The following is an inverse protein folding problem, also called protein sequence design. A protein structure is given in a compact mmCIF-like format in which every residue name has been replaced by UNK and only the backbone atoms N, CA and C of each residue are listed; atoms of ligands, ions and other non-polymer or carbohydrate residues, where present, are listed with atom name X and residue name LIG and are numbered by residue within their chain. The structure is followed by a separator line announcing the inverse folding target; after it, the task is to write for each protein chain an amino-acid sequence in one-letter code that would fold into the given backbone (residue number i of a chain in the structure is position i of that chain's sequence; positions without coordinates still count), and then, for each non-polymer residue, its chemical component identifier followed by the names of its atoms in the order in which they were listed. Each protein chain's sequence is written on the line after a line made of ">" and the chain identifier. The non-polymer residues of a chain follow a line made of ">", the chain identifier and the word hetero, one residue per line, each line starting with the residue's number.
data_IF_144055984059
#
_entry.id   IF_144055984059
#
_cell.length_a   1.000
_cell.length_b   1.000
_cell.length_c   1.000
_cell.angle_alpha   90.00
_cell.angle_beta   90.00
_cell.angle_gamma   90.00
#
_symmetry.space_group_name_H-M   'P 1'
#
loop_
_entity.id
_entity.type
_entity.pdbx_description
1 polymer ?
#
# COMPACT_ATOMS: atom_id res chain seq x y z
N UNK A 1 18.79 5.91 6.58
CA UNK A 1 17.46 5.74 6.17
C UNK A 1 17.26 6.96 5.74
N UNK A 2 16.33 6.66 4.16
CA UNK A 2 15.87 8.11 3.36
C UNK A 2 14.82 9.20 3.87
N UNK A 3 14.74 10.07 4.29
CA UNK A 3 14.36 11.41 5.28
C UNK A 3 12.43 11.13 5.08
N UNK A 4 12.26 10.66 3.59
CA UNK A 4 10.94 10.41 3.55
C UNK A 4 10.49 9.27 4.39
N UNK A 5 10.93 8.10 4.35
CA UNK A 5 10.75 7.26 4.98
C UNK A 5 10.87 7.27 6.39
N UNK A 6 11.78 7.48 7.52
CA UNK A 6 12.13 8.34 8.29
C UNK A 6 10.92 8.94 8.57
N UNK A 7 10.17 10.14 8.03
CA UNK A 7 8.64 11.10 8.36
C UNK A 7 7.43 10.07 8.78
N UNK A 8 7.45 9.03 8.26
CA UNK A 8 6.70 7.89 8.11
C UNK A 8 6.45 7.03 9.39
N UNK A 9 7.13 7.07 10.13
CA UNK A 9 7.62 6.49 11.69
C UNK A 9 6.46 6.63 12.37
N UNK A 10 5.82 5.92 13.26
CA UNK A 10 4.61 5.76 13.89
C UNK A 10 3.22 6.84 13.31
N UNK A 11 3.14 6.32 11.78
CA UNK A 11 2.12 7.60 11.63
C UNK A 11 1.58 6.69 10.63
N UNK A 12 0.35 7.27 10.53
CA UNK A 12 -1.38 6.54 9.63
C UNK A 12 -0.15 7.37 7.90
N UNK A 13 -0.53 6.19 6.84
CA UNK A 13 -0.57 6.38 6.04
C UNK A 13 -1.99 6.28 5.35
N UNK A 14 -2.48 6.50 4.37
CA UNK A 14 -3.89 6.75 3.96
C UNK A 14 -4.07 6.15 2.24
N UNK A 15 -4.75 5.00 2.46
CA UNK A 15 -4.58 4.61 0.93
C UNK A 15 -6.08 4.81 -0.01
N UNK A 16 -5.69 5.46 -0.75
CA UNK A 16 -6.72 6.15 -1.80
C UNK A 16 -6.77 5.88 -3.24
N UNK A 17 -7.78 4.74 -2.92
CA UNK A 17 -8.09 3.63 -4.38
C UNK A 17 -9.75 3.30 -4.57
N UNK A 18 -9.91 3.62 -5.77
CA UNK A 18 -11.54 3.54 -6.27
C UNK A 18 -10.78 2.26 -7.33
N UNK A 19 -12.31 1.13 -6.82
CA UNK A 19 -12.20 0.37 -7.97
C UNK A 19 -12.62 0.48 -9.36
N UNK A 20 -12.74 -0.42 -10.35
CA UNK A 20 -13.07 -0.27 -11.39
C UNK A 20 -15.21 -0.60 -11.27
N UNK A 21 -15.85 0.68 -11.82
CA UNK A 21 -17.16 0.73 -11.32
C UNK A 21 -17.75 1.47 -10.15
N UNK A 22 -16.68 2.10 -9.44
CA UNK A 22 -17.33 2.92 -8.56
C UNK A 22 -16.72 4.11 -8.83
N UNK A 23 -18.42 5.47 -8.37
CA UNK A 23 -18.65 6.58 -8.53
C UNK A 23 -17.66 7.47 -8.04
N UNK A 24 -16.68 7.17 -7.78
CA UNK A 24 -15.79 8.19 -7.08
C UNK A 24 -14.37 7.97 -7.65
N UNK A 25 -14.63 7.03 -8.52
CA UNK A 25 -13.17 6.75 -9.22
C UNK A 25 -13.09 7.57 -10.28
N UNK A 26 -12.66 8.76 -9.92
CA UNK A 26 -12.01 10.14 -10.73
C UNK A 26 -10.82 10.97 -10.47
N UNK A 27 -9.64 10.66 -11.02
CA UNK A 27 -8.38 11.64 -10.26
C UNK A 27 -8.80 12.83 -9.41
N UNK A 28 -9.83 13.53 -10.00
CA UNK A 28 -10.20 14.62 -9.28
C UNK A 28 -10.79 14.52 -8.12
N UNK A 29 -11.39 13.54 -7.66
CA UNK A 29 -12.28 13.49 -6.20
C UNK A 29 -10.94 12.64 -5.75
N UNK A 30 -10.25 11.32 -6.00
CA UNK A 30 -9.33 11.03 -5.32
C UNK A 30 -8.20 12.00 -4.80
N UNK A 31 -7.40 12.91 -5.38
CA UNK A 31 -7.10 14.27 -5.19
C UNK A 31 -8.06 14.90 -4.27
N UNK A 32 -9.30 15.11 -4.44
CA UNK A 32 -9.94 16.19 -3.29
C UNK A 32 -9.52 14.71 -1.72
N UNK A 33 -10.10 13.72 -1.68
CA UNK A 33 -10.41 12.80 -0.62
C UNK A 33 -8.40 12.84 0.14
N UNK A 34 -7.99 12.55 -1.12
CA UNK A 34 -6.04 12.72 -0.19
C UNK A 34 -5.68 14.00 0.12
N UNK A 35 -6.44 15.54 -0.03
CA UNK A 35 -6.22 16.35 0.59
C UNK A 35 -6.63 16.35 2.14
N UNK A 36 -8.03 16.09 1.96
CA UNK A 36 -9.18 15.39 3.08
C UNK A 36 -8.12 14.95 3.89
N UNK A 37 -7.66 13.76 3.73
CA UNK A 37 -6.93 12.77 4.74
C UNK A 37 -5.64 13.34 5.01
N UNK A 38 -4.72 14.54 4.22
CA UNK A 38 -3.69 14.92 4.75
C UNK A 38 -4.01 16.18 5.81
N UNK A 39 -5.35 16.81 5.92
CA UNK A 39 -5.83 17.60 6.96
C UNK A 39 -6.23 17.11 7.74
N UNK A 40 -6.62 15.96 7.75
CA UNK A 40 -7.07 15.23 8.82
C UNK A 40 -5.63 14.55 9.58
N UNK A 41 -4.21 14.77 9.09
CA UNK A 41 -3.03 14.25 9.79
C UNK A 41 -2.45 13.21 9.02
N UNK A 42 -2.43 12.52 8.13
CA UNK A 42 -2.25 11.42 7.22
C UNK A 42 -0.68 12.16 6.88
N UNK A 43 0.50 11.51 7.29
CA UNK A 43 1.74 11.48 6.93
C UNK A 43 1.72 10.72 5.28
N UNK A 44 1.46 10.59 4.95
CA UNK A 44 1.42 10.01 3.29
C UNK A 44 -0.09 9.30 2.30
N UNK A 45 0.30 9.24 1.26
CA UNK A 45 -1.03 8.87 0.91
C UNK A 45 -0.83 7.82 -0.38
N UNK A 46 -1.39 6.43 -0.21
CA UNK A 46 -0.62 5.18 -0.78
C UNK A 46 -2.00 5.43 -2.47
N UNK A 47 -1.51 5.46 -3.55
CA UNK A 47 -2.81 5.33 -4.99
C UNK A 47 -2.25 4.85 -5.67
N UNK A 48 -3.35 4.53 -6.30
CA UNK A 48 -2.93 3.27 -8.07
C UNK A 48 -3.54 4.05 -8.85
N UNK A 49 -2.89 3.70 -10.45
CA UNK A 49 -3.00 4.81 -11.56
C UNK A 49 -2.50 6.17 -11.96
N UNK A 50 -1.85 5.75 -13.14
CA UNK A 50 -0.98 7.34 -13.62
C UNK A 50 -1.29 8.65 -13.09
N UNK A 51 -2.59 8.77 -13.49
CA UNK A 51 -3.72 10.07 -13.66
C UNK A 51 -3.97 10.31 -12.66
N UNK A 52 -4.26 9.51 -10.89
CA UNK A 52 -4.25 9.73 -9.74
C UNK A 52 -3.34 9.74 -9.15
N UNK A 53 -2.20 9.30 -8.86
CA UNK A 53 -0.67 9.55 -8.74
C UNK A 53 -0.51 10.87 -9.49
N UNK A 54 -0.40 11.26 -10.78
CA UNK A 54 -0.24 12.88 -10.60
C UNK A 54 -1.63 13.64 -10.46
N UNK A 55 -2.71 13.72 -10.50
CA UNK A 55 -3.50 14.37 -9.71
C UNK A 55 -2.99 14.74 -8.21
N UNK A 56 -3.11 13.42 -7.52
CA UNK A 56 -2.64 13.70 -6.18
C UNK A 56 -1.49 14.22 -5.76
N UNK A 57 -0.54 14.37 -6.42
CA UNK A 57 0.63 14.82 -6.42
C UNK A 57 0.63 16.46 -6.59
N UNK A 58 -0.44 16.73 -7.29
CA UNK A 58 -0.60 18.42 -7.83
C UNK A 58 -1.15 18.68 -6.64
N UNK A 59 -1.92 18.29 -5.51
CA UNK A 59 -2.98 18.28 -4.47
C UNK A 59 -2.52 18.25 -2.86
N UNK A 60 -1.42 17.58 -2.66
CA UNK A 60 -0.88 17.23 -1.71
C UNK A 60 0.38 17.57 -1.56
N UNK A 61 0.79 17.82 -0.21
CA UNK A 61 2.37 18.10 0.16
C UNK A 61 3.15 17.02 0.51
N UNK A 62 2.36 16.15 1.28
CA UNK A 62 2.68 14.91 1.91
C UNK A 62 3.05 13.85 1.08
N UNK A 63 4.28 13.12 1.27
CA UNK A 63 4.63 11.83 0.42
C UNK A 63 3.49 10.81 -0.30
N UNK A 64 3.56 10.91 -1.81
CA UNK A 64 2.74 10.04 -2.78
C UNK A 64 3.68 8.23 -3.07
N UNK A 65 2.75 7.45 -2.02
CA UNK A 65 3.19 6.00 -2.37
C UNK A 65 2.26 5.43 -3.82
N UNK A 66 3.07 5.47 -4.96
CA UNK A 66 2.25 5.44 -6.02
C UNK A 66 2.13 3.97 -6.73
N UNK A 67 1.40 3.25 -7.34
CA UNK A 67 1.53 2.10 -7.78
C UNK A 67 0.65 1.76 -9.01
N UNK A 68 0.85 0.86 -9.84
CA UNK A 68 -0.21 0.84 -11.15
C UNK A 68 -0.59 -0.96 -11.38
N UNK A 69 -2.29 -1.17 -11.07
CA UNK A 69 -2.85 -2.16 -10.77
C UNK A 69 -2.98 -2.05 -12.71
N UNK A 70 -2.31 -2.83 -13.20
CA UNK A 70 -2.11 -3.89 -14.47
C UNK A 70 -3.06 -5.07 -14.63
N UNK A 71 -4.53 -5.59 -14.68
CA UNK A 71 -5.34 -6.70 -14.34
C UNK A 71 -5.70 -6.66 -13.19
N UNK A 72 -6.13 -8.33 -12.38
CA UNK A 72 -6.59 -8.76 -11.48
C UNK A 72 -6.08 -10.23 -11.00
N UNK A 73 -5.32 -10.23 -11.97
CA UNK A 73 -4.75 -11.63 -11.50
C UNK A 73 -3.01 -12.14 -11.19
N UNK A 74 -2.79 -13.15 -10.75
CA UNK A 74 -1.63 -13.10 -10.70
C UNK A 74 -1.04 -11.70 -9.73
N UNK A 75 0.62 -11.49 -10.20
CA UNK A 75 1.18 -10.54 -10.31
C UNK A 75 0.72 -9.30 -11.15
N UNK A 76 -0.56 -8.19 -10.28
CA UNK A 76 -0.82 -7.20 -11.49
C UNK A 76 -0.33 -6.16 -10.85
N UNK A 77 0.19 -6.31 -9.26
CA UNK A 77 0.40 -4.29 -8.25
C UNK A 77 1.64 -4.20 -9.13
N UNK A 78 1.89 -3.02 -9.75
CA UNK A 78 3.46 -2.92 -10.71
C UNK A 78 4.00 -3.79 -11.22
N UNK A 79 3.17 -4.73 -12.49
CA UNK A 79 3.67 -5.95 -12.51
C UNK A 79 5.38 -5.85 -13.09
N UNK A 80 5.57 -4.69 -13.83
CA UNK A 80 7.23 -4.45 -14.20
C UNK A 80 7.47 -3.37 -14.25
N UNK A 81 8.68 -3.83 -14.59
CA UNK A 81 9.75 -2.63 -14.91
C UNK A 81 8.82 -0.98 -15.59
N UNK A 82 8.40 -1.43 -16.55
CA UNK A 82 7.33 -0.76 -17.53
C UNK A 82 6.34 0.38 -16.38
N UNK A 83 5.93 -0.36 -15.95
CA UNK A 83 4.97 0.19 -14.74
C UNK A 83 5.72 0.96 -13.86
N UNK A 84 6.56 0.02 -13.16
CA UNK A 84 6.98 1.06 -12.15
C UNK A 84 7.95 2.75 -12.65
N UNK A 85 8.63 2.78 -13.69
CA UNK A 85 9.18 3.80 -14.18
C UNK A 85 7.69 4.52 -14.47
N UNK A 86 6.63 4.59 -15.34
CA UNK A 86 5.42 5.20 -15.17
C UNK A 86 5.09 5.71 -14.01
N UNK A 87 4.70 4.94 -13.14
CA UNK A 87 4.51 5.67 -11.16
C UNK A 87 5.32 6.58 -10.98
N UNK A 88 6.52 6.34 -11.35
CA UNK A 88 7.66 7.53 -11.03
C UNK A 88 7.93 8.62 -11.86
N UNK A 89 7.02 8.65 -13.56
CA UNK A 89 6.85 9.82 -14.15
C UNK A 89 5.55 10.64 -13.83
N UNK A 90 5.03 9.72 -13.39
CA UNK A 90 3.49 10.21 -12.63
C UNK A 90 3.85 11.06 -11.39
N UNK A 91 4.91 10.92 -11.03
CA UNK A 91 5.59 11.83 -9.50
C UNK A 91 5.42 11.09 -7.82
N UNK A 92 5.10 9.84 -8.40
CA UNK A 92 5.40 9.17 -7.30
C UNK A 92 6.50 8.80 -6.47
N UNK A 93 6.29 9.34 -5.02
CA UNK A 93 8.05 9.89 -4.37
C UNK A 93 8.30 8.38 -3.86
N UNK A 94 7.71 7.28 -3.15
CA UNK A 94 7.70 5.93 -3.34
C UNK A 94 6.97 4.72 -4.67
N UNK A 95 7.26 4.17 -4.83
CA UNK A 95 6.66 2.74 -6.06
C UNK A 95 6.66 1.67 -5.03
N UNK A 96 5.67 1.38 -4.90
CA UNK A 96 5.11 -0.22 -4.51
C UNK A 96 4.99 -0.91 -5.68
N UNK A 97 5.46 -2.17 -5.59
CA UNK A 97 5.41 -3.13 -6.42
C UNK A 97 5.13 -5.02 -5.38
N UNK A 98 4.45 -5.19 -5.90
CA UNK A 98 4.18 -6.84 -5.83
C UNK A 98 5.42 -7.56 -5.76
N UNK A 99 5.48 -7.88 -4.38
CA UNK A 99 7.16 -8.75 -4.02
C UNK A 99 7.01 -9.88 -3.73
N UNK A 100 5.81 -10.78 -4.32
CA UNK A 100 6.13 -12.42 -4.16
C UNK A 100 6.53 -12.81 -5.38
N UNK A 101 6.88 -14.20 -5.34
CA UNK A 101 7.28 -15.26 -5.75
C UNK A 101 6.34 -15.89 -7.18
N UNK A 102 5.08 -14.97 -7.29
CA UNK A 102 4.44 -15.41 -8.44
C UNK A 102 4.81 -15.00 -9.77
N UNK A 103 4.97 -15.84 -10.81
CA UNK A 103 5.12 -15.49 -12.14
C UNK A 103 4.67 -13.90 -12.56
N UNK A 104 5.95 -12.89 -13.03
CA UNK A 104 5.42 -11.81 -13.42
C UNK A 104 4.70 -11.77 -15.17
N UNK A 105 3.98 -10.89 -15.74
CA UNK A 105 3.04 -10.91 -17.12
C UNK A 105 4.62 -10.77 -17.97
N UNK A 106 5.13 -10.57 -17.70
CA UNK A 106 6.38 -9.86 -18.74
C UNK A 106 8.02 -10.96 -18.55
N UNK A 107 7.54 -12.31 -17.63
CA UNK A 107 8.57 -13.45 -17.69
C UNK A 107 9.54 -13.70 -16.92
N UNK A 108 9.68 -11.63 -16.04
CA UNK A 108 11.60 -11.79 -15.73
C UNK A 108 11.15 -11.76 -14.32
N UNK A 109 11.80 -11.85 -13.48
CA UNK A 109 11.98 -12.21 -12.30
C UNK A 109 11.76 -10.26 -11.94
N UNK A 110 11.43 -10.57 -10.32
CA UNK A 110 11.60 -9.70 -9.38
C UNK A 110 12.57 -8.39 -9.18
N UNK A 111 13.83 -9.62 -9.37
CA UNK A 111 15.23 -8.39 -9.57
C UNK A 111 15.47 -7.85 -10.71
N UNK A 112 15.06 -8.25 -12.02
CA UNK A 112 15.49 -7.97 -13.19
C UNK A 112 14.46 -6.32 -12.65
N UNK A 113 12.89 -6.44 -12.17
CA UNK A 113 12.52 -4.75 -11.68
C UNK A 113 13.24 -4.05 -10.93
N UNK A 114 13.57 -4.88 -10.22
CA UNK A 114 13.91 -3.66 -8.27
C UNK A 114 15.59 -3.19 -9.18
N UNK A 115 16.35 -3.59 -9.51
CA UNK A 115 17.61 -3.60 -9.78
C UNK A 115 18.00 -2.15 -10.25
N UNK A 116 17.12 -2.29 -11.54
CA UNK A 116 17.21 -0.88 -12.49
C UNK A 116 16.64 0.50 -11.63
N UNK A 117 15.57 0.03 -10.97
CA UNK A 117 14.98 1.54 -10.32
C UNK A 117 15.98 1.29 -8.93
N UNK A 118 16.88 0.85 -8.32
CA UNK A 118 17.75 1.20 -7.21
C UNK A 118 18.71 2.07 -7.85
N UNK A 119 19.32 1.64 -9.10
CA UNK A 119 20.35 2.30 -9.96
C UNK A 119 20.29 4.04 -10.40
N UNK A 120 18.40 3.94 -10.32
CA UNK A 120 17.38 5.39 -10.75
C UNK A 120 17.25 6.17 -9.32
N UNK A 121 17.42 5.61 -7.95
CA UNK A 121 17.34 6.03 -7.07
C UNK A 121 15.86 6.36 -6.56
N UNK A 122 15.05 5.23 -7.09
CA UNK A 122 13.71 5.14 -6.41
C UNK A 122 13.91 4.45 -5.33
N UNK A 123 12.87 5.38 -4.70
CA UNK A 123 12.49 4.07 -2.97
C UNK A 123 11.33 3.42 -3.65
N UNK A 124 11.63 2.35 -3.47
CA UNK A 124 10.57 0.81 -3.38
C UNK A 124 9.90 0.54 -2.31
N UNK A 125 8.80 -0.09 -2.11
CA UNK A 125 7.80 -0.62 -1.28
C UNK A 125 7.41 -1.50 -1.88
N UNK A 126 7.98 -2.72 -0.94
CA UNK A 126 7.29 -4.14 -1.48
C UNK A 126 5.94 -4.81 -0.88
N UNK A 127 5.46 -5.31 -1.55
CA UNK A 127 3.80 -5.58 -1.42
C UNK A 127 4.32 -7.10 -0.47
N UNK A 128 4.63 -7.48 -0.10
CA UNK A 128 4.28 -8.84 0.68
C UNK A 128 2.97 -10.05 0.81
N UNK A 129 3.08 -11.13 0.87
CA UNK A 129 2.36 -11.68 1.39
C UNK A 129 2.73 -13.06 2.25
N UNK A 130 3.70 -13.69 2.29
CA UNK A 130 4.29 -14.57 3.30
C UNK A 130 5.49 -14.14 4.34
N UNK A 131 6.05 -14.82 4.97
CA UNK A 131 7.10 -14.00 5.31
C UNK A 131 8.48 -14.51 4.65
N UNK A 132 8.47 -15.53 3.73
CA UNK A 132 9.38 -15.91 2.47
C UNK A 132 9.44 -14.49 1.73
N UNK A 133 8.36 -14.16 1.07
CA UNK A 133 8.23 -13.14 0.37
C UNK A 133 8.98 -11.73 0.40
N UNK A 134 8.90 -11.25 2.56
CA UNK A 134 9.85 -10.64 2.87
C UNK A 134 11.06 -10.41 3.44
N UNK A 135 11.33 -12.10 3.53
CA UNK A 135 12.85 -12.51 3.15
C UNK A 135 13.54 -12.11 2.07
N UNK A 136 13.08 -12.42 1.11
CA UNK A 136 13.46 -12.08 -0.09
C UNK A 136 13.51 -10.33 -0.66
N UNK A 137 12.62 -9.90 -0.25
CA UNK A 137 12.72 -8.29 -0.59
C UNK A 137 13.64 -7.97 0.44
N UNK A 138 14.08 -8.00 1.52
CA UNK A 138 15.26 -8.09 2.30
C UNK A 138 16.18 -8.04 1.49
N UNK A 139 16.66 -9.40 1.08
CA UNK A 139 17.94 -9.60 0.51
C UNK A 139 17.89 -8.38 -1.04
N UNK A 140 16.93 -8.20 -1.65
CA UNK A 140 16.67 -7.36 -2.73
C UNK A 140 17.14 -6.12 -2.40
N UNK A 141 17.21 -5.86 -1.06
CA UNK A 141 17.38 -4.28 -0.99
C UNK A 141 15.94 -3.26 -1.11
N UNK A 142 14.87 -4.03 -0.78
CA UNK A 142 13.66 -2.75 -0.72
C UNK A 142 13.93 -1.69 0.19
N UNK A 143 13.39 -0.20 0.32
CA UNK A 143 13.62 0.41 1.47
C UNK A 143 12.31 0.23 2.39
N UNK A 144 11.04 -0.26 1.94
CA UNK A 144 10.11 -0.77 2.92
C UNK A 144 9.46 -1.77 2.58
N UNK A 145 9.17 -2.56 3.34
CA UNK A 145 8.36 -3.78 3.05
C UNK A 145 6.73 -4.06 4.42
N UNK A 146 5.63 -3.88 3.39
CA UNK A 146 4.46 -4.20 3.61
C UNK A 146 3.77 -5.42 3.95
N UNK A 147 2.40 -5.61 4.52
CA UNK A 147 2.09 -6.84 4.64
C UNK A 147 0.97 -6.76 3.81
N UNK A 148 0.56 -6.03 2.94
CA UNK A 148 -0.62 -5.68 1.64
C UNK A 148 -0.79 -6.98 1.81
N UNK A 149 -0.85 -8.25 1.34
CA UNK A 149 -0.81 -9.14 0.48
C UNK A 149 -0.62 -10.56 1.59
N UNK A 150 -0.79 -10.25 2.36
CA UNK A 150 -1.18 -11.42 3.48
C UNK A 150 -2.43 -12.28 3.73
N UNK A 151 -3.71 -11.37 3.48
CA UNK A 151 -4.83 -12.39 3.67
C UNK A 151 -5.23 -13.00 2.29
N UNK A 152 -4.09 -12.73 1.16
CA UNK A 152 -4.67 -13.26 -0.01
C UNK A 152 -6.35 -13.15 -0.58
N UNK A 153 -6.85 -12.35 -0.17
CA UNK A 153 -8.41 -11.74 -0.32
C UNK A 153 -9.04 -11.36 -1.68
N UNK A 154 -9.95 -11.19 -2.28
CA UNK A 154 -10.30 -10.25 -3.15
C UNK A 154 -10.40 -8.64 -2.64
N UNK A 155 -10.05 -7.76 -3.57
CA UNK A 155 -9.63 -6.65 -3.49
C UNK A 155 -10.76 -5.21 -2.78
N UNK A 156 -11.90 -6.52 -2.88
CA UNK A 156 -13.31 -5.62 -2.02
C UNK A 156 -14.10 -6.89 -1.31
N UNK A 157 -13.01 -7.22 0.14
CA UNK A 157 -13.53 -7.64 0.74
C UNK A 157 -14.45 -6.74 1.88
N UNK A 158 -15.90 -6.37 1.73
CA UNK A 158 -16.90 -6.06 2.73
C UNK A 158 -16.84 -6.55 4.30
N UNK A 159 -15.98 -7.43 4.56
CA UNK A 159 -16.29 -8.16 5.65
C UNK A 159 -15.72 -7.62 6.48
N UNK A 160 -16.12 -7.36 7.84
CA UNK A 160 -15.29 -6.64 9.37
C UNK A 160 -14.72 -8.26 9.88
N UNK A 161 -14.81 -9.07 9.50
CA UNK A 161 -14.99 -10.06 10.17
C UNK A 161 -12.83 -10.52 10.45
N UNK A 162 -11.91 -9.99 9.71
CA UNK A 162 -10.49 -10.32 9.93
C UNK A 162 -10.02 -8.52 9.93
N UNK A 163 -9.18 -8.43 11.37
CA UNK A 163 -8.14 -7.61 11.62
C UNK A 163 -7.01 -7.93 10.72
N UNK A 164 -5.74 -6.72 10.68
CA UNK A 164 -4.74 -7.07 10.30
C UNK A 164 -4.02 -8.34 10.41
N UNK A 165 -2.99 -8.56 9.87
CA UNK A 165 -1.99 -9.84 10.31
C UNK A 165 -1.12 -9.74 10.83
N UNK A 166 -1.73 -9.01 12.04
CA UNK A 166 -0.42 -8.81 13.34
C UNK A 166 0.35 -10.26 13.61
N UNK A 167 0.48 -11.21 13.22
CA UNK A 167 0.73 -12.37 13.39
C UNK A 167 1.87 -12.33 12.42
N UNK A 168 1.77 -12.33 11.46
CA UNK A 168 3.26 -12.08 10.29
C UNK A 168 3.51 -10.79 10.65
N UNK A 169 3.31 -9.61 10.56
CA UNK A 169 3.94 -8.27 11.29
C UNK A 169 4.53 -8.78 12.44
N UNK A 170 4.22 -9.34 13.57
CA UNK A 170 5.11 -9.49 14.73
C UNK A 170 6.50 -10.10 14.32
N UNK A 171 6.44 -11.20 13.37
CA UNK A 171 7.60 -12.49 12.96
C UNK A 171 8.18 -11.22 12.38
N UNK A 172 7.80 -10.47 11.19
CA UNK A 172 8.92 -9.62 10.61
C UNK A 172 9.31 -8.80 11.23
N UNK A 173 8.98 -8.32 11.73
CA UNK A 173 9.33 -6.74 12.99
C UNK A 173 10.75 -7.50 13.79
N UNK A 174 10.47 -8.62 14.57
CA UNK A 174 11.07 -9.50 15.30
C UNK A 174 12.46 -9.65 14.58
N UNK A 175 12.26 -10.33 13.31
CA UNK A 175 13.19 -10.80 12.70
C UNK A 175 14.22 -9.75 12.10
N UNK A 176 13.69 -8.90 11.61
CA UNK A 176 13.75 -7.48 10.85
C UNK A 176 14.07 -6.50 11.95
N UNK A 177 14.98 -6.09 13.12
CA UNK A 177 14.24 -5.19 13.53
C UNK A 177 14.66 -3.63 13.44
N UNK A 178 15.13 -3.50 11.95
CA UNK A 178 15.83 -2.29 11.45
C UNK A 178 15.16 -1.59 10.55
N UNK A 179 14.63 -2.85 9.71
CA UNK A 179 13.79 -2.38 8.65
C UNK A 179 12.21 -1.79 8.52
N UNK A 180 11.97 -1.06 8.28
CA UNK A 180 11.05 -0.25 8.14
C UNK A 180 9.14 -1.56 7.57
N UNK A 181 8.77 -2.05 8.72
CA UNK A 181 7.88 -2.70 8.38
C UNK A 181 6.02 -2.01 8.39
N UNK A 182 5.73 -2.06 7.24
CA UNK A 182 4.18 -1.57 7.44
C UNK A 182 3.30 -2.87 7.46
N UNK A 183 2.39 -2.18 7.87
CA UNK A 183 0.83 -3.11 8.20
C UNK A 183 0.30 -2.79 7.26
N UNK A 184 -0.01 -2.75 6.75
CA UNK A 184 -1.51 -2.54 5.37
C UNK A 184 -2.06 -4.05 5.40
N UNK A 185 -3.54 -3.89 5.30
CA UNK A 185 -4.88 -5.05 4.67
C UNK A 185 -5.55 -5.12 5.86
N UNK A 186 -6.39 -4.99 6.43
CA UNK A 186 -7.73 -5.27 6.96
C UNK A 186 -7.98 -4.58 8.32
N UNK A 187 -7.53 -3.47 8.11
CA UNK A 187 -7.49 -2.12 9.41
C UNK A 187 -8.72 -1.55 9.20
N UNK A 188 -9.25 -2.31 10.07
CA UNK A 188 -10.83 -1.11 9.56
C UNK A 188 -11.23 -0.41 11.00
N UNK A 189 -10.64 -0.17 12.16
CA UNK A 189 -10.59 0.48 13.12
C UNK A 189 -9.56 1.15 13.46
N UNK A 190 -9.71 2.19 14.41
CA UNK A 190 -8.67 2.87 15.26
C UNK A 190 -8.10 2.17 16.00
N UNK A 191 -8.50 1.21 16.47
CA UNK A 191 -7.76 -0.22 17.83
C UNK A 191 -7.21 -0.88 17.49
N UNK A 192 -7.37 -1.57 15.74
CA UNK A 192 -5.86 -2.10 15.31
C UNK A 192 -5.43 -1.31 14.47
N UNK A 193 -5.13 -0.11 13.75
CA UNK A 193 -4.52 0.79 13.67
C UNK A 193 -3.10 0.93 14.93
N UNK A 194 -3.98 1.24 16.26
CA UNK A 194 -3.21 1.29 17.54
C UNK A 194 -2.57 -0.02 17.57
N UNK A 195 -3.01 -1.05 17.45
CA UNK A 195 -2.09 -2.49 17.80
C UNK A 195 -1.43 -2.93 16.74
N UNK A 196 -1.35 -2.28 15.48
CA UNK A 196 -0.25 -2.50 14.52
C UNK A 196 1.02 -1.88 14.89
N UNK A 197 1.01 -0.52 15.71
CA UNK A 197 1.90 0.11 15.49
C UNK A 197 2.30 -0.47 17.17
N UNK A 198 1.93 -1.01 18.22
CA UNK A 198 1.82 -1.61 19.69
C UNK A 198 2.63 -3.25 19.37
N UNK A 199 2.84 -3.62 18.21
CA UNK A 199 2.96 -4.86 17.47
C UNK A 199 4.20 -4.22 16.60
N UNK A 200 4.89 -3.25 16.32
CA UNK A 200 6.21 -3.04 15.84
C UNK A 200 6.06 -2.25 14.31
N UNK A 201 5.21 -2.29 13.41
CA UNK A 201 4.65 -1.57 12.61
C UNK A 201 5.49 -0.70 12.30
N UNK A 202 6.41 0.15 11.71
CA UNK A 202 6.73 1.52 11.32
C UNK A 202 6.10 2.36 10.83
N UNK A 203 5.13 1.70 9.91
CA UNK A 203 3.70 2.64 9.52
C UNK A 203 2.63 1.83 9.62
N UNK A 204 1.33 2.68 9.64
CA UNK A 204 -0.01 1.40 9.28
C UNK A 204 -0.53 2.18 7.94
N UNK A 205 -0.91 1.75 6.78
CA UNK A 205 -2.14 1.87 5.91
C UNK A 205 -3.11 1.71 6.56
N UNK A 206 -4.18 2.92 5.90
CA UNK A 206 -5.30 2.33 6.37
C UNK A 206 -6.06 2.59 4.92
N UNK A 207 -6.88 1.58 3.84
CA UNK A 207 -7.90 1.92 3.14
C UNK A 207 -9.22 2.15 3.01
N UNK A 208 -9.64 1.07 2.75
CA UNK A 208 -11.53 0.86 3.11
C UNK A 208 -11.88 1.62 4.33
N UNK A 209 -11.78 1.57 5.38
CA UNK A 209 -12.08 2.08 6.44
C UNK A 209 -12.23 3.64 6.47
N UNK A 210 -11.56 3.92 5.85
CA UNK A 210 -11.41 5.40 5.47
C UNK A 210 -12.17 6.01 4.10
N UNK A 211 -11.64 5.73 2.88
CA UNK A 211 -11.72 5.94 1.78
C UNK A 211 -12.38 5.59 0.72
N UNK A 212 -13.54 4.28 1.75
CA UNK A 212 -14.82 3.56 0.38
C UNK A 212 -16.09 3.32 1.21
N UNK A 213 -16.65 4.44 0.93
CA UNK A 213 -18.04 5.07 1.85
C UNK A 213 -19.28 3.54 1.19
N UNK A 214 -18.99 2.92 0.30
CA UNK A 214 -19.67 1.67 -0.42
C UNK A 214 -19.66 0.62 0.35
N UNK A 215 -18.01 0.42 0.86
CA UNK A 215 -18.09 -0.70 2.45
C UNK A 215 -18.45 -0.06 3.52
N UNK A 216 -18.04 0.97 4.05
CA UNK A 216 -18.27 1.67 4.96
C UNK A 216 -19.88 1.77 5.41
N UNK A 217 -20.96 1.80 4.13
CA UNK A 217 -22.25 2.03 4.27
C UNK A 217 -22.75 0.26 4.14
N UNK A 218 -22.32 -0.53 3.75
CA UNK A 218 -22.56 -1.66 3.42
C UNK A 218 -22.24 -2.54 5.39
N UNK A 219 -21.42 -1.93 5.34
CA UNK A 219 -20.91 -2.83 7.22
C UNK A 219 -21.97 -2.11 8.20
N UNK A 220 -22.17 -1.36 8.25
CA UNK A 220 -23.25 -0.34 9.07
C UNK A 220 -25.04 -0.90 8.51
N UNK A 221 -24.83 -1.06 7.51
CA UNK A 221 -26.28 -1.49 6.87
C UNK A 221 -25.93 -3.23 7.87
N UNK A 222 -25.44 -3.54 7.09
CA UNK A 222 -25.28 -5.59 7.79
C UNK A 222 -25.41 -5.69 9.43
N UNK A 223 -24.93 -4.41 9.95
CA UNK A 223 -24.92 -4.72 12.02
C UNK A 223 -26.45 -4.04 12.10
N UNK A 224 -27.01 -2.96 10.88
CA UNK A 224 -28.49 -2.93 11.37
C UNK A 224 -29.71 -4.24 10.94
N UNK A 225 -29.13 -4.60 10.27
CA UNK A 225 -29.97 -5.88 9.77
C UNK A 225 -30.06 -7.42 10.39
N UNK A 226 -29.23 -7.08 11.66
CA UNK A 226 -28.73 -8.22 11.70
C UNK A 226 -29.46 -8.61 13.35
#
# INVERSE_FOLDING_TARGET
>A
MHPIIESLKGKLVVSVQAYPGEPLRTPEIMASMSRACELGGAAAIRCQGLSDIAAIKGRVEIPVIGLWKDGHEGVYITPTLRHARACVAAGADIVAIDATDRPRPDGKTLEDTVRPLQEEGVLLMADCMTSEDIRHAVELGFDLVSTTLSHNKPAIDTTLDEGPDLPLLRQATAEFPDLPIICEGHVHTPAEARAAIDAGAWAVVVGTAITHPTSLTSWFKAAIDA
#
